data_IF_130747728277
#
_entry.id   IF_130747728277
#
_cell.length_a   1.000
_cell.length_b   1.000
_cell.length_c   1.000
_cell.angle_alpha   90.00
_cell.angle_beta   90.00
_cell.angle_gamma   90.00
#
_symmetry.space_group_name_H-M   'P 1'
#
loop_
_entity.id
_entity.type
_entity.pdbx_description
1 polymer ?
#
# COMPACT_ATOMS: atom_id res chain seq x y z
N UNK A 1 10.19 24.03 0.25
CA UNK A 1 9.03 23.56 -0.13
C UNK A 1 8.29 22.75 0.83
N UNK A 2 7.02 22.96 1.01
CA UNK A 2 6.37 22.56 1.75
C UNK A 2 5.63 21.48 1.34
N UNK A 3 6.13 20.00 2.06
CA UNK A 3 5.51 18.52 1.86
C UNK A 3 4.06 18.68 2.07
N UNK A 4 3.20 18.58 0.70
CA UNK A 4 1.96 18.64 0.74
C UNK A 4 1.64 17.27 1.79
N UNK A 5 0.62 17.52 2.89
CA UNK A 5 0.44 15.99 3.60
C UNK A 5 -0.75 15.77 2.72
N UNK A 6 -0.43 14.47 1.88
CA UNK A 6 -1.33 13.80 0.90
C UNK A 6 -1.18 11.94 1.16
N UNK A 7 -1.87 11.77 1.26
CA UNK A 7 -2.27 9.76 1.33
C UNK A 7 -1.30 9.25 0.83
N UNK A 8 -0.83 9.45 -0.44
CA UNK A 8 0.46 8.87 -0.70
C UNK A 8 1.88 8.91 -0.48
N UNK A 9 1.78 10.04 0.51
CA UNK A 9 3.31 10.54 1.32
C UNK A 9 3.17 9.30 2.80
N UNK A 10 1.99 8.64 2.96
CA UNK A 10 2.14 7.88 4.48
C UNK A 10 3.60 6.24 4.00
N UNK A 11 3.43 5.89 2.58
CA UNK A 11 4.01 4.79 2.23
C UNK A 11 5.17 5.28 1.25
N UNK A 12 6.39 4.61 0.92
CA UNK A 12 7.28 5.12 -0.58
C UNK A 12 7.93 3.85 -0.75
N UNK A 13 8.36 3.82 -2.01
CA UNK A 13 9.24 2.96 -2.28
C UNK A 13 10.39 3.91 -2.33
N UNK A 14 11.75 3.00 -2.09
CA UNK A 14 13.27 3.63 -2.22
C UNK A 14 14.09 3.03 -3.58
N UNK A 15 15.11 3.59 -4.21
CA UNK A 15 15.66 2.62 -5.18
C UNK A 15 17.11 2.49 -4.40
N UNK A 16 17.03 0.93 -4.64
CA UNK A 16 18.04 0.40 -4.06
C UNK A 16 18.59 -0.59 -5.14
N UNK A 17 19.66 -1.08 -5.12
CA UNK A 17 20.01 -2.04 -5.40
C UNK A 17 19.96 -3.06 -4.71
N UNK A 18 19.15 -4.28 -5.52
CA UNK A 18 19.23 -6.02 -4.95
C UNK A 18 20.48 -6.49 -4.61
N UNK A 19 20.79 -7.29 -3.83
CA UNK A 19 21.88 -7.65 -3.42
C UNK A 19 22.36 -8.49 -3.89
N UNK A 20 21.21 -9.81 -4.63
CA UNK A 20 21.96 -10.75 -5.32
C UNK A 20 22.67 -10.32 -6.65
N UNK A 21 21.64 -9.47 -7.24
CA UNK A 21 21.85 -9.03 -9.41
C UNK A 21 22.89 -7.89 -9.09
N UNK A 22 22.79 -6.78 -8.30
CA UNK A 22 23.69 -5.42 -8.26
C UNK A 22 22.38 -4.46 -9.14
N UNK A 23 21.60 -5.07 -9.74
CA UNK A 23 20.52 -3.89 -10.45
C UNK A 23 19.75 -3.48 -9.65
N UNK A 24 19.71 -2.27 -10.39
CA UNK A 24 18.17 -1.35 -9.58
C UNK A 24 16.72 -2.05 -9.68
N UNK A 25 17.09 -1.78 -8.18
CA UNK A 25 15.40 -2.19 -7.63
C UNK A 25 14.93 -1.37 -6.61
N UNK A 26 13.27 -1.31 -7.06
CA UNK A 26 12.65 -0.49 -5.09
C UNK A 26 12.10 -1.49 -4.38
N UNK A 27 12.53 -0.95 -3.32
CA UNK A 27 12.16 -1.39 -1.65
C UNK A 27 11.40 -0.51 -1.15
N UNK A 28 10.74 -0.94 0.07
CA UNK A 28 9.71 -0.56 0.78
C UNK A 28 11.19 -0.15 1.86
N UNK A 29 11.92 -0.14 1.68
CA UNK A 29 13.36 0.21 2.79
C UNK A 29 13.98 1.08 2.56
N UNK A 30 14.31 1.89 3.64
CA UNK A 30 14.63 3.42 2.85
C UNK A 30 16.31 2.99 3.13
N UNK A 31 16.60 3.69 1.65
CA UNK A 31 18.37 3.35 1.50
C UNK A 31 19.46 3.19 2.49
N UNK A 32 19.01 4.33 3.70
CA UNK A 32 20.02 4.67 4.48
C UNK A 32 19.97 3.17 5.29
N UNK A 33 18.72 2.35 5.26
CA UNK A 33 18.94 1.01 5.99
C UNK A 33 20.06 -0.12 6.24
N UNK A 34 21.18 -0.17 6.97
CA UNK A 34 21.75 -1.10 6.65
C UNK A 34 21.31 -2.81 6.35
N UNK A 35 20.57 -2.43 5.39
CA UNK A 35 19.44 -4.30 5.26
C UNK A 35 19.97 -4.51 3.86
N UNK A 36 19.85 -5.56 3.57
CA UNK A 36 20.06 -6.18 2.04
C UNK A 36 19.42 -6.11 1.82
N UNK A 37 18.50 -6.63 0.50
CA UNK A 37 17.31 -6.74 -0.09
C UNK A 37 17.49 -7.65 -1.17
N UNK A 38 16.59 -8.19 -1.13
CA UNK A 38 16.26 -9.41 -2.53
C UNK A 38 14.78 -9.19 -3.14
N UNK A 39 15.30 -8.90 -4.74
CA UNK A 39 13.78 -9.32 -5.38
C UNK A 39 12.78 -10.58 -4.62
N UNK A 40 11.79 -9.72 -5.16
CA UNK A 40 10.74 -10.63 -4.56
C UNK A 40 10.35 -11.71 -5.07
N UNK A 41 10.69 -11.96 -6.28
CA UNK A 41 11.05 -13.51 -7.28
C UNK A 41 12.28 -14.51 -6.45
N UNK A 42 13.28 -13.47 -6.29
CA UNK A 42 14.16 -14.88 -5.99
C UNK A 42 14.37 -14.93 -4.12
N UNK A 43 13.95 -13.92 -3.30
CA UNK A 43 13.54 -14.14 -2.35
C UNK A 43 12.78 -15.03 -1.60
N UNK A 44 11.43 -15.33 -2.54
CA UNK A 44 10.77 -16.62 -2.62
C UNK A 44 11.08 -18.07 -3.34
N UNK A 45 12.29 -17.83 -4.30
CA UNK A 45 13.08 -18.86 -4.56
C UNK A 45 14.08 -20.06 -3.71
N UNK A 46 14.06 -20.63 -3.99
CA UNK A 46 15.31 -22.01 -3.79
C UNK A 46 16.53 -21.82 -3.87
N UNK A 47 16.83 -20.54 -4.08
CA UNK A 47 18.09 -20.49 -4.45
C UNK A 47 19.57 -19.87 -3.68
N UNK A 48 18.60 -19.09 -2.68
CA UNK A 48 19.26 -18.94 -1.45
C UNK A 48 18.41 -19.82 -0.20
N UNK A 49 19.37 -19.51 0.79
CA UNK A 49 18.85 -20.60 2.26
C UNK A 49 19.03 -19.47 3.42
N UNK A 50 18.10 -18.71 4.00
CA UNK A 50 18.17 -17.71 5.47
C UNK A 50 18.88 -18.11 6.48
N UNK A 51 19.42 -19.72 6.34
CA UNK A 51 20.40 -20.57 7.45
C UNK A 51 21.59 -20.26 6.96
N UNK A 52 21.88 -20.38 5.86
CA UNK A 52 23.43 -19.84 5.64
C UNK A 52 23.75 -18.28 6.24
N UNK A 53 22.78 -17.41 6.48
CA UNK A 53 23.49 -16.58 7.40
C UNK A 53 23.47 -16.90 9.11
N UNK A 54 22.94 -18.28 9.38
CA UNK A 54 23.14 -18.30 10.90
C UNK A 54 24.84 -18.32 11.34
N UNK A 55 24.93 -17.85 12.29
CA UNK A 55 25.86 -17.30 13.59
C UNK A 55 25.89 -18.44 14.89
N UNK A 56 26.53 -19.40 15.19
CA UNK A 56 26.66 -19.32 16.83
C UNK A 56 26.75 -18.60 18.05
N UNK A 57 26.02 -18.70 18.78
CA UNK A 57 25.47 -17.91 19.49
C UNK A 57 26.67 -18.04 20.84
N UNK A 58 27.39 -16.42 20.90
CA UNK A 58 28.36 -15.83 21.99
C UNK A 58 27.47 -15.92 23.42
N UNK A 59 28.06 -16.44 24.49
CA UNK A 59 27.32 -16.34 25.49
C UNK A 59 28.20 -15.37 26.16
N UNK A 60 29.08 -15.11 25.66
CA UNK A 60 29.97 -13.35 26.50
C UNK A 60 29.20 -12.14 25.92
N UNK A 61 28.26 -12.16 25.18
CA UNK A 61 27.92 -11.22 24.31
C UNK A 61 26.44 -10.86 24.54
N UNK A 62 25.69 -10.04 24.16
CA UNK A 62 24.59 -9.92 24.97
C UNK A 62 23.46 -10.15 24.13
N UNK A 63 22.59 -10.90 24.15
CA UNK A 63 21.18 -11.42 23.00
C UNK A 63 21.02 -10.23 21.81
N UNK A 64 20.27 -9.15 22.32
CA UNK A 64 19.64 -8.13 21.93
C UNK A 64 20.57 -7.29 20.41
N UNK A 65 22.52 -7.77 20.64
CA UNK A 65 23.80 -7.03 20.00
C UNK A 65 23.81 -8.08 18.81
N UNK A 66 23.92 -9.26 18.93
CA UNK A 66 24.17 -10.76 17.83
C UNK A 66 22.77 -10.74 17.27
N UNK A 67 21.28 -10.25 17.84
CA UNK A 67 20.28 -10.36 16.78
C UNK A 67 20.05 -9.02 15.73
N UNK A 68 20.72 -7.51 16.61
CA UNK A 68 21.24 -6.31 15.54
C UNK A 68 21.98 -6.97 14.57
N UNK A 69 23.41 -7.27 14.84
CA UNK A 69 24.11 -7.64 13.88
C UNK A 69 23.66 -8.51 12.64
N UNK A 70 22.54 -9.80 13.56
CA UNK A 70 22.73 -11.13 12.78
C UNK A 70 21.73 -10.18 11.19
N UNK A 71 20.66 -9.38 12.19
CA UNK A 71 19.49 -8.67 11.39
C UNK A 71 20.29 -7.70 10.05
N UNK A 72 21.54 -7.32 10.69
CA UNK A 72 21.83 -6.60 9.34
C UNK A 72 22.34 -7.57 7.97
N UNK A 73 22.60 -8.61 8.26
CA UNK A 73 23.27 -9.37 7.70
C UNK A 73 22.28 -10.38 6.97
N UNK A 74 21.16 -10.57 7.32
CA UNK A 74 20.14 -11.57 6.46
C UNK A 74 19.30 -10.34 5.21
N UNK A 75 19.28 -10.89 4.42
CA UNK A 75 18.60 -10.01 2.94
C UNK A 75 17.02 -10.49 3.59
N UNK A 76 16.41 -9.08 3.31
CA UNK A 76 14.95 -9.46 3.02
C UNK A 76 14.17 -8.86 2.13
N UNK A 77 13.17 -9.25 2.11
CA UNK A 77 12.41 -9.05 0.84
C UNK A 77 11.98 -7.71 0.10
N UNK A 78 12.59 -7.25 -0.85
CA UNK A 78 12.21 -5.81 -1.31
C UNK A 78 11.01 -5.36 -1.03
N UNK A 79 9.99 -6.09 -1.64
CA UNK A 79 8.60 -5.52 -2.16
C UNK A 79 7.64 -6.73 -1.85
N UNK A 80 7.30 -6.81 -0.51
CA UNK A 80 6.02 -7.67 -0.33
C UNK A 80 4.96 -7.69 -1.60
N UNK A 81 4.76 -8.94 -2.15
CA UNK A 81 4.20 -8.94 -3.53
C UNK A 81 3.00 -10.17 -3.57
N UNK A 82 1.82 -10.62 -3.69
CA UNK A 82 1.53 -11.79 -3.41
C UNK A 82 0.46 -12.20 -4.94
N UNK A 83 -0.03 -13.31 -5.47
CA UNK A 83 -0.68 -13.37 -6.87
C UNK A 83 -0.18 -12.96 -8.02
N UNK A 84 -1.40 -12.27 -8.46
CA UNK A 84 -0.99 -11.71 -10.23
C UNK A 84 -0.72 -9.96 -9.88
N UNK A 85 0.55 -9.60 -10.36
CA UNK A 85 0.79 -8.40 -10.57
C UNK A 85 0.95 -7.76 -12.29
N UNK A 86 0.09 -7.22 -12.79
CA UNK A 86 0.03 -7.08 -13.77
C UNK A 86 -0.27 -5.56 -14.25
N UNK A 87 1.16 -5.29 -14.75
CA UNK A 87 1.33 -3.39 -14.89
C UNK A 87 1.61 -2.88 -13.70
N UNK A 88 1.70 -3.44 -12.83
CA UNK A 88 2.12 -2.94 -11.12
C UNK A 88 3.11 -3.06 -10.29
N UNK A 89 4.18 -2.46 -11.01
CA UNK A 89 5.58 -3.29 -10.44
C UNK A 89 5.96 -1.84 -9.61
N UNK A 90 5.46 -1.02 -8.97
CA UNK A 90 5.82 0.51 -8.27
C UNK A 90 4.39 0.44 -6.85
N UNK A 91 3.96 -1.09 -6.93
CA UNK A 91 3.65 -1.28 -5.57
C UNK A 91 3.85 -2.21 -4.69
N UNK A 92 3.59 -1.85 -3.17
CA UNK A 92 4.25 -3.09 -2.59
C UNK A 92 2.91 -3.20 -1.01
N UNK A 93 3.39 -4.27 -0.02
CA UNK A 93 2.01 -4.95 0.19
C UNK A 93 0.93 -4.87 0.01
N UNK A 94 0.84 -5.58 -1.49
CA UNK A 94 0.27 -5.68 -2.12
C UNK A 94 0.12 -7.09 -2.83
N UNK A 95 -1.35 -7.60 -3.79
CA UNK A 95 -1.36 -8.55 -4.04
C UNK A 95 -3.15 -9.02 -5.38
N UNK A 96 -2.74 -9.25 -6.56
CA UNK A 96 -4.16 -9.54 -7.04
C UNK A 96 -4.06 -8.36 -8.32
N UNK A 97 -3.49 -7.57 -8.08
CA UNK A 97 -3.41 -5.99 -9.07
C UNK A 97 -3.34 -5.92 -10.88
N UNK A 98 -4.11 -5.16 -11.58
CA UNK A 98 -3.78 -4.81 -12.45
C UNK A 98 -3.51 -3.47 -12.75
N UNK A 99 -2.77 -3.15 -14.01
CA UNK A 99 -2.75 -1.31 -13.98
C UNK A 99 -2.93 -0.11 -12.68
N UNK A 100 -1.93 -0.76 -11.83
CA UNK A 100 -2.12 -0.31 -10.57
C UNK A 100 -0.71 0.67 -10.07
N UNK A 101 -0.64 1.55 -9.44
CA UNK A 101 0.76 2.47 -9.80
C UNK A 101 0.67 3.18 -8.38
N UNK A 102 1.92 3.05 -7.71
CA UNK A 102 2.13 3.31 -5.93
C UNK A 102 0.64 3.20 -5.07
N UNK A 103 0.11 1.68 -5.44
CA UNK A 103 -0.90 1.06 -4.47
C UNK A 103 -0.38 0.57 -3.26
N UNK A 104 -0.73 0.84 -2.14
CA UNK A 104 0.45 0.07 -0.96
C UNK A 104 -0.92 -0.62 -0.04
N UNK A 105 -0.90 -1.68 0.68
CA UNK A 105 -1.13 -2.39 1.83
C UNK A 105 -2.94 -2.91 0.52
N UNK A 106 -2.87 -3.03 -0.69
CA UNK A 106 -3.95 -3.49 -1.57
C UNK A 106 -4.23 -4.40 -1.84
N UNK A 107 -5.33 -4.92 -2.27
CA UNK A 107 -5.57 -6.42 -2.85
C UNK A 107 -7.28 -6.31 -4.13
N UNK A 108 -7.29 -7.07 -4.62
CA UNK A 108 -7.89 -6.50 -5.89
C UNK A 108 -8.40 -5.26 -6.23
N UNK A 109 -6.71 -4.75 -7.21
CA UNK A 109 -6.72 -3.60 -7.48
C UNK A 109 -7.14 -3.43 -9.21
N UNK A 110 -7.87 -2.63 -9.74
CA UNK A 110 -7.91 -2.55 -10.97
C UNK A 110 -8.00 -1.23 -11.41
N UNK A 111 -6.92 -1.01 -12.62
CA UNK A 111 -6.84 0.65 -13.15
C UNK A 111 -6.78 1.99 -11.65
N UNK A 112 -5.58 1.93 -11.27
CA UNK A 112 -6.03 2.47 -9.87
C UNK A 112 -4.75 3.19 -9.74
N UNK A 113 -4.66 4.49 -9.35
CA UNK A 113 -2.98 4.84 -8.47
C UNK A 113 -2.69 5.57 -7.62
N UNK A 114 -2.42 5.93 -6.58
CA UNK A 114 -1.96 6.18 -4.84
C UNK A 114 -2.91 5.91 -4.25
N UNK A 115 -3.22 4.82 -3.78
CA UNK A 115 -4.25 3.94 -2.79
C UNK A 115 -3.49 3.24 -2.03
N UNK A 116 -3.77 3.63 -0.44
CA UNK A 116 -3.39 3.15 0.64
C UNK A 116 -4.29 2.34 1.48
N UNK A 117 -4.42 1.06 1.67
CA UNK A 117 -5.60 0.37 2.27
C UNK A 117 -6.74 0.17 1.95
N UNK A 118 -6.54 -0.48 0.89
CA UNK A 118 -7.56 -1.07 -0.06
C UNK A 118 -7.94 -2.11 -0.93
N UNK A 119 -8.80 -2.63 -0.71
CA UNK A 119 -9.31 -3.77 -0.83
C UNK A 119 -10.32 -3.94 -2.15
N UNK A 120 -10.75 -4.53 -3.37
CA UNK A 120 -11.58 -4.68 -4.29
C UNK A 120 -12.45 -3.61 -4.70
N UNK A 121 -11.16 -2.28 -5.26
CA UNK A 121 -11.43 -0.63 -5.93
C UNK A 121 -10.65 -1.17 -7.13
N UNK A 122 -11.53 0.18 -7.90
CA UNK A 122 -11.37 -0.07 -9.63
C UNK A 122 -11.27 1.43 -9.74
N UNK A 123 -10.80 1.64 -10.40
CA UNK A 123 -11.26 3.23 -11.51
C UNK A 123 -11.18 4.64 -10.36
N UNK A 124 -10.04 4.21 -9.24
CA UNK A 124 -10.29 5.36 -8.45
C UNK A 124 -8.67 6.05 -7.92
N UNK A 125 -8.41 7.14 -7.29
CA UNK A 125 -7.42 7.55 -7.48
C UNK A 125 -7.10 8.60 -6.10
N UNK A 126 -5.95 8.62 -5.48
CA UNK A 126 -5.62 9.55 -4.57
C UNK A 126 -6.30 9.29 -3.19
N UNK A 127 -6.90 7.99 -2.66
CA UNK A 127 -8.01 8.07 -1.74
C UNK A 127 -7.17 7.02 -0.85
N UNK A 128 -7.59 6.93 0.75
CA UNK A 128 -7.31 6.34 1.86
C UNK A 128 -8.44 5.32 2.30
N UNK A 129 -8.13 4.22 2.73
CA UNK A 129 -9.38 3.88 3.22
C UNK A 129 -10.75 3.09 2.55
N UNK A 130 -10.27 2.70 1.04
CA UNK A 130 -11.44 2.55 0.72
C UNK A 130 -11.38 0.99 -0.12
N UNK A 131 -12.63 0.19 0.45
CA UNK A 131 -13.42 -1.27 0.60
C UNK A 131 -14.75 -0.86 -0.35
N UNK A 132 -14.61 -2.06 -1.40
CA UNK A 132 -15.98 -2.57 -2.25
C UNK A 132 -15.93 -1.34 -2.80
N UNK A 133 -14.91 -0.37 -3.87
CA UNK A 133 -15.33 1.22 -4.51
C UNK A 133 -15.19 1.05 -5.95
N UNK A 134 -15.96 2.04 -6.31
CA UNK A 134 -15.55 2.05 -7.64
C UNK A 134 -15.96 3.84 -8.30
N UNK A 135 -14.51 4.32 -8.84
CA UNK A 135 -14.80 5.82 -9.05
C UNK A 135 -14.49 6.66 -7.78
N UNK A 136 -14.08 6.53 -7.52
CA UNK A 136 -13.39 7.13 -6.44
C UNK A 136 -12.36 8.19 -6.45
N UNK A 137 -12.58 9.51 -6.10
CA UNK A 137 -11.16 10.09 -6.17
C UNK A 137 -11.06 11.42 -4.68
N UNK A 138 -9.83 11.43 -4.08
CA UNK A 138 -9.73 12.18 -2.57
C UNK A 138 -10.94 11.41 -1.87
N UNK A 139 -10.95 10.45 -1.67
CA UNK A 139 -11.75 9.90 -0.25
C UNK A 139 -10.67 9.37 0.29
N UNK A 140 -11.65 9.12 1.43
CA UNK A 140 -11.17 8.32 2.92
C UNK A 140 -12.26 8.10 3.66
N UNK A 141 -12.26 6.82 4.28
CA UNK A 141 -13.01 5.78 4.80
C UNK A 141 -14.21 5.76 3.82
N UNK A 142 -14.38 5.56 2.91
CA UNK A 142 -15.94 4.95 1.99
C UNK A 142 -15.71 3.45 1.76
N UNK A 143 -16.75 3.24 1.65
CA UNK A 143 -16.88 1.63 1.64
C UNK A 143 -18.48 0.95 0.88
N UNK A 144 -17.98 0.45 -0.05
CA UNK A 144 -19.78 -0.10 -0.76
C UNK A 144 -19.66 0.91 -1.48
N UNK A 145 -19.39 1.80 -2.05
CA UNK A 145 -19.44 3.59 -2.43
C UNK A 145 -19.35 3.62 -4.40
N UNK A 146 -20.07 4.13 -5.17
CA UNK A 146 -19.97 4.57 -6.48
C UNK A 146 -19.94 5.69 -6.59
N UNK A 147 -18.82 6.33 -7.35
CA UNK A 147 -18.96 7.95 -8.02
C UNK A 147 -18.54 8.71 -6.52
N UNK A 148 -17.47 8.39 -5.81
CA UNK A 148 -17.31 9.38 -4.67
C UNK A 148 -16.17 9.85 -4.70
N UNK A 149 -16.43 11.32 -4.71
CA UNK A 149 -15.28 12.55 -4.33
C UNK A 149 -15.22 13.59 -3.73
N UNK A 150 -13.77 13.90 -3.00
CA UNK A 150 -13.95 14.65 -2.25
C UNK A 150 -14.63 14.37 -0.15
N UNK A 151 -14.72 13.03 -0.21
CA UNK A 151 -15.59 12.76 0.39
C UNK A 151 -14.84 12.02 1.91
N UNK A 152 -15.64 11.81 2.98
CA UNK A 152 -14.73 10.95 4.12
C UNK A 152 -16.17 10.44 5.00
N UNK A 153 -15.90 9.48 5.43
CA UNK A 153 -16.63 8.49 6.23
C UNK A 153 -17.92 8.38 5.41
N UNK A 154 -18.54 7.97 4.11
CA UNK A 154 -18.94 7.58 3.48
C UNK A 154 -19.28 5.85 3.10
N UNK A 155 -20.76 5.51 3.43
CA UNK A 155 -20.76 3.88 3.50
C UNK A 155 -22.39 3.73 2.32
N UNK A 156 -22.31 2.62 1.62
CA UNK A 156 -23.54 2.46 0.68
C UNK A 156 -24.44 3.95 0.15
N UNK A 157 -23.23 4.35 -0.78
CA UNK A 157 -23.69 5.88 -1.33
C UNK A 157 -23.16 5.61 -2.67
N UNK A 158 -23.84 6.73 -3.31
CA UNK A 158 -23.94 6.72 -4.93
C UNK A 158 -23.73 8.07 -5.12
N UNK A 159 -22.92 8.89 -6.48
CA UNK A 159 -23.17 10.13 -6.74
C UNK A 159 -22.53 11.37 -5.88
N UNK A 160 -21.70 10.94 -5.03
CA UNK A 160 -21.50 12.19 -3.69
C UNK A 160 -20.48 12.81 -3.50
N UNK A 161 -20.54 14.23 -3.31
CA UNK A 161 -19.32 15.10 -3.64
C UNK A 161 -19.74 16.11 -2.48
N UNK A 162 -17.63 16.22 -1.86
CA UNK A 162 -17.52 17.31 -1.19
C UNK A 162 -18.41 17.05 0.30
N UNK A 163 -18.42 15.35 0.73
CA UNK A 163 -19.65 15.36 1.84
C UNK A 163 -18.95 14.48 2.79
N UNK A 164 -20.03 14.28 4.12
CA UNK A 164 -18.78 13.85 5.07
C UNK A 164 -19.79 12.60 5.69
N UNK A 165 -19.72 11.55 6.33
CA UNK A 165 -20.64 11.14 7.74
C UNK A 165 -22.11 10.49 6.81
N UNK A 166 -21.61 10.62 5.81
CA UNK A 166 -23.34 9.91 4.63
C UNK A 166 -23.29 7.94 5.32
N UNK A 167 -24.48 7.65 5.30
CA UNK A 167 -24.97 6.52 4.78
C UNK A 167 -26.22 6.02 4.02
N UNK A 168 -26.08 5.28 2.80
CA UNK A 168 -27.09 5.61 2.48
C UNK A 168 -27.65 6.08 1.13
N UNK A 169 -26.74 7.24 0.99
CA UNK A 169 -27.24 8.51 0.72
C UNK A 169 -26.78 8.42 -1.18
N UNK A 170 -27.92 9.30 -1.80
CA UNK A 170 -27.73 9.39 -3.46
C UNK A 170 -27.84 10.69 -3.86
N UNK A 171 -27.08 11.04 -4.96
CA UNK A 171 -26.53 12.18 -5.81
C UNK A 171 -27.00 13.41 -4.79
N UNK A 172 -26.04 13.63 -3.28
CA UNK A 172 -25.55 14.11 -2.94
C UNK A 172 -24.24 15.01 -3.07
N UNK A 173 -24.33 16.24 -2.44
CA UNK A 173 -23.36 17.41 -2.75
C UNK A 173 -23.42 18.76 -1.63
N UNK A 174 -21.99 18.26 -0.99
CA UNK A 174 -21.65 19.42 0.56
C UNK A 174 -22.41 18.68 1.79
N UNK A 175 -22.98 17.86 1.55
CA UNK A 175 -23.81 17.21 3.15
C UNK A 175 -22.90 16.86 4.09
N UNK A 176 -23.75 16.61 5.14
CA UNK A 176 -22.75 16.19 6.77
C UNK A 176 -23.85 15.23 7.27
N UNK A 177 -23.44 14.23 7.77
CA UNK A 177 -24.07 13.19 8.54
C UNK A 177 -25.69 13.27 8.18
N UNK A 178 -25.89 12.85 6.68
CA UNK A 178 -26.93 12.42 6.39
C UNK A 178 -27.61 10.71 6.21
N UNK A 179 -28.38 10.02 6.60
CA UNK A 179 -28.80 8.70 5.78
C UNK A 179 -29.97 8.36 5.33
N UNK A 180 -29.93 7.34 3.97
CA UNK A 180 -31.28 7.40 3.74
C UNK A 180 -31.55 9.07 2.84
N UNK A 181 -30.74 9.49 2.05
CA UNK A 181 -31.41 10.55 1.32
C UNK A 181 -30.94 10.41 0.48
N UNK A 182 -31.55 11.62 -0.78
CA UNK A 182 -31.47 11.80 -2.11
C UNK A 182 -31.70 12.64 -2.35
N UNK A 183 -30.84 13.36 -3.29
CA UNK A 183 -30.72 14.72 -3.75
C UNK A 183 -30.52 15.96 -2.85
N UNK A 184 -29.71 16.18 -2.24
CA UNK A 184 -29.73 17.12 -1.24
C UNK A 184 -28.05 17.66 -1.29
N UNK A 185 -28.32 19.11 -1.05
CA UNK A 185 -27.30 19.71 -0.93
C UNK A 185 -27.07 20.94 0.54
#
# INVERSE_FOLDING_TARGET
MVRRLVWRNERNLFRRKDAHTGKDSFSGIPVEAPIQTYETTYWYGDEWDAIDYGVDYDFSVPFFKQFQDLMTRVPVMAKSSAGFMINSDYCNEAGRLKNAYLCFDADFVEDCAYLVKVTNVKNSFDSHEIIDDELCYECVMVYKSYQTFFSVDCENCVDVWFSKGLRGCTNCFGCVNLRGKSYYF
#
